data_IF_496579068537
#
_entry.id   IF_496579068537
#
_cell.length_a   1.000
_cell.length_b   1.000
_cell.length_c   1.000
_cell.angle_alpha   90.00
_cell.angle_beta   90.00
_cell.angle_gamma   90.00
#
_symmetry.space_group_name_H-M   'P 1'
#
loop_
_entity.id
_entity.type
_entity.pdbx_description
1 polymer ?
#
# COMPACT_ATOMS: atom_id res chain seq x y z
N UNK A 1 2.71 -2.98 -23.19
CA UNK A 1 1.48 -1.50 -22.61
C UNK A 1 2.45 -0.38 -22.48
N UNK A 2 2.34 1.01 -23.27
CA UNK A 2 3.78 1.98 -22.97
C UNK A 2 3.81 2.48 -22.11
N UNK A 3 5.00 2.65 -21.82
CA UNK A 3 5.69 3.35 -20.16
C UNK A 3 5.36 4.50 -19.85
N UNK A 4 3.99 5.08 -20.61
CA UNK A 4 3.29 6.46 -20.67
C UNK A 4 1.99 6.32 -19.43
N UNK A 5 1.97 5.03 -18.94
CA UNK A 5 0.80 5.20 -17.66
C UNK A 5 1.05 4.29 -16.25
N UNK A 6 2.51 4.87 -15.95
CA UNK A 6 3.25 4.71 -14.78
C UNK A 6 2.08 5.60 -13.89
N UNK A 7 1.36 4.70 -12.89
CA UNK A 7 -0.06 5.46 -12.34
C UNK A 7 1.15 6.06 -11.22
N UNK A 8 0.25 7.62 -10.89
CA UNK A 8 1.19 8.55 -9.58
C UNK A 8 0.34 7.71 -8.84
N UNK A 9 0.41 8.57 -7.88
CA UNK A 9 0.00 8.36 -6.11
C UNK A 9 -1.24 7.65 -6.06
N UNK A 10 -1.07 5.85 -5.93
CA UNK A 10 -2.82 5.61 -5.50
C UNK A 10 -2.85 5.38 -4.53
N UNK A 11 -3.46 6.30 -3.83
CA UNK A 11 -4.36 6.34 -2.32
C UNK A 11 -5.41 5.43 -2.20
N UNK A 12 -5.53 4.28 -1.37
CA UNK A 12 -6.75 3.34 -1.45
C UNK A 12 -7.35 3.43 -0.22
N UNK A 13 -8.57 3.57 -0.28
CA UNK A 13 -9.25 3.24 1.06
C UNK A 13 -8.16 2.14 2.02
N UNK A 14 -8.11 2.36 3.32
CA UNK A 14 -8.04 1.56 4.52
C UNK A 14 -9.35 -0.39 4.22
N UNK A 15 -10.23 0.43 4.02
CA UNK A 15 -11.17 -1.31 3.74
C UNK A 15 -10.62 -2.10 2.90
N UNK A 16 -10.20 -1.33 1.71
CA UNK A 16 -9.89 -2.14 -0.05
C UNK A 16 -8.41 -2.52 0.66
N UNK A 17 -7.68 -1.84 1.62
CA UNK A 17 -6.27 -2.52 1.65
C UNK A 17 -6.48 -3.37 2.40
N UNK A 18 -7.10 -3.51 3.61
CA UNK A 18 -7.44 -5.04 4.39
C UNK A 18 -8.10 -6.04 3.41
N UNK A 19 -9.01 -5.57 2.86
CA UNK A 19 -9.35 -6.89 1.85
C UNK A 19 -8.34 -7.33 0.79
N UNK A 20 -7.30 -6.67 0.44
CA UNK A 20 -5.98 -7.17 -0.75
C UNK A 20 -5.08 -7.77 0.31
N UNK A 21 -4.74 -7.65 1.52
CA UNK A 21 -3.97 -7.79 2.40
C UNK A 21 -4.79 -9.84 2.73
N UNK A 22 -5.96 -9.52 2.98
CA UNK A 22 -7.19 -10.95 3.79
C UNK A 22 -6.44 -12.04 2.40
N UNK A 23 -6.55 -11.49 1.15
CA UNK A 23 -6.46 -12.09 -0.17
C UNK A 23 -5.19 -12.67 -0.04
N UNK A 24 -4.08 -12.37 0.16
CA UNK A 24 -2.86 -12.37 0.45
C UNK A 24 -3.02 -13.57 1.43
N UNK A 25 -3.93 -13.25 2.73
CA UNK A 25 -3.37 -14.25 3.74
C UNK A 25 -3.98 -15.31 3.20
N UNK A 26 -5.14 -15.28 3.12
CA UNK A 26 -6.21 -16.65 2.11
C UNK A 26 -5.14 -17.27 0.88
N UNK A 27 -4.32 -16.61 0.22
CA UNK A 27 -3.84 -17.43 -0.86
C UNK A 27 -2.73 -18.28 -0.10
N UNK A 28 -3.27 -19.71 -0.72
CA UNK A 28 -2.23 -21.08 -0.42
C UNK A 28 -1.90 -21.33 -1.57
N UNK A 29 -1.78 -20.63 -2.76
CA UNK A 29 -0.85 -21.02 -3.63
C UNK A 29 0.45 -21.06 -3.39
N UNK A 30 1.51 -22.32 -4.16
CA UNK A 30 3.16 -22.80 -3.56
C UNK A 30 3.28 -21.46 -4.93
N UNK A 31 4.09 -20.54 -3.98
CA UNK A 31 5.38 -19.60 -5.28
C UNK A 31 6.43 -20.99 -5.82
N UNK A 32 6.72 -21.13 -6.99
CA UNK A 32 7.31 -21.81 -7.87
C UNK A 32 8.36 -20.20 -7.94
N UNK A 33 9.50 -20.56 -8.65
CA UNK A 33 10.90 -19.93 -9.38
C UNK A 33 9.92 -18.81 -10.41
N UNK A 34 9.49 -19.43 -11.33
CA UNK A 34 8.53 -18.48 -12.15
C UNK A 34 7.66 -17.58 -11.87
N UNK A 35 6.82 -17.75 -10.04
CA UNK A 35 5.33 -17.48 -10.18
C UNK A 35 6.38 -16.49 -8.83
N UNK A 36 7.03 -16.78 -8.20
CA UNK A 36 7.56 -15.96 -7.19
C UNK A 36 8.15 -14.22 -7.58
N UNK A 37 7.45 -13.46 -6.62
CA UNK A 37 7.52 -11.92 -6.80
C UNK A 37 9.38 -12.07 -6.02
N UNK A 38 9.98 -11.13 -6.96
CA UNK A 38 11.34 -10.76 -6.89
C UNK A 38 11.78 -9.22 -6.18
N UNK A 39 11.24 -8.67 -6.44
CA UNK A 39 10.75 -7.02 -6.36
C UNK A 39 9.75 -6.51 -6.84
N UNK A 40 9.54 -5.20 -5.98
CA UNK A 40 8.51 -3.84 -6.43
C UNK A 40 8.88 -3.15 -7.19
N UNK A 41 8.11 -2.26 -8.13
CA UNK A 41 8.61 -1.22 -8.42
C UNK A 41 7.42 0.20 -7.91
N UNK A 42 8.15 0.65 -6.98
CA UNK A 42 7.75 1.85 -5.89
C UNK A 42 7.26 3.19 -6.81
N UNK A 43 6.38 3.85 -7.14
CA UNK A 43 6.76 5.25 -7.21
C UNK A 43 7.14 6.11 -6.34
N UNK A 44 7.55 6.90 -6.49
CA UNK A 44 8.46 7.61 -5.46
C UNK A 44 7.51 8.72 -4.89
N UNK A 45 6.68 8.81 -5.49
CA UNK A 45 5.77 10.28 -5.24
C UNK A 45 4.97 9.34 -4.21
N UNK A 46 4.26 8.23 -3.85
CA UNK A 46 3.80 7.58 -3.08
C UNK A 46 4.78 7.73 -1.73
N UNK A 47 5.60 6.80 -1.87
CA UNK A 47 6.89 6.25 -0.76
C UNK A 47 7.34 8.15 -0.45
N UNK A 48 7.47 9.39 -1.11
CA UNK A 48 7.54 10.49 -0.16
C UNK A 48 6.00 11.00 0.17
N UNK A 49 5.35 10.37 0.13
CA UNK A 49 3.49 10.97 0.70
C UNK A 49 3.70 10.11 1.99
N UNK A 50 3.99 8.87 2.00
CA UNK A 50 4.15 8.37 3.48
C UNK A 50 5.27 8.98 4.39
N UNK A 51 6.16 9.29 3.55
CA UNK A 51 7.33 9.92 4.25
C UNK A 51 6.59 11.34 5.23
N UNK A 52 5.75 11.95 4.39
CA UNK A 52 5.51 12.96 5.09
C UNK A 52 4.63 13.23 6.36
N UNK A 53 4.44 11.95 6.68
CA UNK A 53 3.99 11.58 7.96
C UNK A 53 4.49 11.56 9.08
N UNK A 54 6.02 12.20 9.01
CA UNK A 54 6.67 11.82 10.04
C UNK A 54 7.05 11.15 11.23
N UNK A 55 6.61 9.95 10.85
CA UNK A 55 6.19 8.61 12.15
C UNK A 55 7.94 8.22 12.02
N UNK A 56 8.25 7.43 12.88
CA UNK A 56 9.51 6.91 13.54
C UNK A 56 9.87 5.74 12.74
N UNK A 57 8.95 5.25 11.52
CA UNK A 57 9.27 4.16 10.73
C UNK A 57 8.36 4.29 9.66
N UNK A 58 8.32 3.47 8.28
CA UNK A 58 7.31 3.12 7.82
C UNK A 58 7.27 1.51 7.31
N UNK A 59 5.79 1.10 7.55
CA UNK A 59 5.76 -0.36 7.76
C UNK A 59 4.98 -0.92 5.83
N UNK A 60 5.87 -1.66 5.34
CA UNK A 60 4.96 -2.36 4.52
C UNK A 60 4.42 -3.62 4.17
N UNK A 61 3.04 -4.02 3.98
CA UNK A 61 1.99 -4.97 4.28
C UNK A 61 2.10 -5.34 2.67
N UNK A 62 1.43 -6.87 2.26
CA UNK A 62 1.68 -7.32 1.03
C UNK A 62 0.09 -7.73 0.80
N UNK A 63 -0.46 -7.33 -0.29
CA UNK A 63 -1.72 -7.89 -0.54
C UNK A 63 -1.64 -8.11 -1.83
N UNK A 64 -3.07 -8.97 -2.64
CA UNK A 64 -3.34 -9.19 -3.38
C UNK A 64 -4.57 -8.15 -4.50
N UNK A 65 -4.16 -7.36 -5.26
CA UNK A 65 -5.00 -6.15 -5.60
C UNK A 65 -6.26 -6.88 -6.62
N UNK A 66 -7.25 -5.76 -7.05
CA UNK A 66 -8.16 -6.34 -8.00
C UNK A 66 -7.73 -7.04 -9.00
N UNK A 67 -6.68 -7.06 -9.66
CA UNK A 67 -6.01 -7.29 -11.22
C UNK A 67 -5.57 -8.60 -10.73
N UNK A 68 -5.50 -9.14 -9.37
CA UNK A 68 -4.98 -10.56 -8.70
C UNK A 68 -3.31 -10.62 -9.02
N UNK A 69 -2.66 -9.10 -8.72
CA UNK A 69 -0.91 -8.72 -8.73
C UNK A 69 -1.08 -8.74 -7.35
N UNK A 70 0.14 -9.33 -6.94
CA UNK A 70 0.70 -8.81 -5.73
C UNK A 70 1.13 -7.76 -5.38
N UNK A 71 1.19 -6.59 -4.37
CA UNK A 71 1.30 -5.36 -4.34
C UNK A 71 2.09 -5.07 -2.88
N UNK A 72 2.68 -4.20 -2.69
CA UNK A 72 2.80 -3.19 -1.33
C UNK A 72 1.84 -2.29 -1.01
N UNK A 73 1.75 -2.18 0.29
CA UNK A 73 1.07 -1.19 0.90
C UNK A 73 1.75 -0.66 2.07
N UNK A 74 1.47 0.69 1.86
CA UNK A 74 2.20 1.39 2.58
C UNK A 74 2.37 2.30 3.54
N UNK A 75 2.03 2.92 4.85
CA UNK A 75 1.70 3.10 6.09
C UNK A 75 2.84 3.46 6.89
N UNK A 76 2.96 4.92 7.69
CA UNK A 76 3.44 5.06 8.53
C UNK A 76 3.40 4.56 9.92
N UNK A 77 4.57 4.51 10.86
CA UNK A 77 4.48 3.37 11.52
C UNK A 77 5.37 4.21 12.79
N UNK A 78 4.41 4.50 14.13
CA UNK A 78 5.26 5.01 15.27
C UNK A 78 5.21 3.87 16.19
N UNK A 79 6.73 4.29 17.07
CA UNK A 79 6.80 3.53 18.44
C UNK A 79 5.84 4.20 19.31
N UNK A 80 5.14 3.06 19.75
CA UNK A 80 4.14 3.54 21.17
C UNK A 80 5.27 2.38 22.41
N UNK A 81 5.40 3.52 23.24
CA UNK A 81 7.13 3.26 24.41
C UNK A 81 5.84 2.50 25.39
N UNK A 82 5.02 2.71 25.73
CA UNK A 82 4.19 2.40 26.51
C UNK A 82 3.55 0.40 26.21
N UNK A 83 3.08 0.48 25.10
CA UNK A 83 3.08 -1.42 24.91
C UNK A 83 4.32 -1.69 24.07
N UNK A 84 5.23 -1.09 23.49
CA UNK A 84 6.40 -1.53 23.13
C UNK A 84 6.61 -1.96 21.48
N UNK A 85 5.41 -1.66 20.85
CA UNK A 85 5.10 -1.89 20.18
C UNK A 85 4.94 -1.24 18.87
N UNK A 86 5.40 -1.19 17.29
CA UNK A 86 4.98 0.17 16.12
C UNK A 86 3.23 0.14 16.35
N UNK A 87 2.76 1.06 15.86
CA UNK A 87 1.38 1.65 15.67
C UNK A 87 1.20 2.17 14.16
N UNK A 88 0.28 1.50 13.64
CA UNK A 88 -0.03 2.01 12.18
C UNK A 88 -0.79 3.58 12.23
N UNK A 89 -0.17 4.61 11.28
CA UNK A 89 -0.36 5.83 11.02
C UNK A 89 -0.54 5.65 9.46
N UNK A 90 -1.87 6.24 9.67
CA UNK A 90 -2.96 6.37 8.16
C UNK A 90 -2.10 7.94 7.55
N UNK A 91 -2.58 8.10 6.43
CA UNK A 91 -2.21 9.42 5.59
C UNK A 91 -3.95 10.12 5.58
N UNK A 92 -4.00 11.39 5.88
CA UNK A 92 -4.66 12.54 5.32
C UNK A 92 -5.20 11.73 4.11
N UNK A 93 -6.77 11.70 3.72
CA UNK A 93 -7.27 11.62 2.35
C UNK A 93 -6.51 12.93 1.65
N UNK A 94 -6.26 12.48 0.47
CA UNK A 94 -5.98 13.92 -0.43
C UNK A 94 -6.54 14.96 -0.65
N UNK A 95 -6.59 16.05 -0.62
CA UNK A 95 -7.11 17.09 -1.36
C UNK A 95 -7.34 17.23 -2.79
N UNK A 96 -8.55 16.35 -3.60
CA UNK A 96 -9.30 16.55 -4.21
C UNK A 96 -9.94 15.52 -4.52
N UNK A 97 -10.57 14.39 -4.07
CA UNK A 97 -11.75 13.67 -4.29
C UNK A 97 -12.68 14.59 -3.59
N UNK A 98 -13.94 15.60 -4.15
CA UNK A 98 -14.57 15.82 -3.50
C UNK A 98 -15.72 14.78 -3.60
N UNK A 99 -15.89 14.27 -1.50
CA UNK A 99 -17.31 14.07 -1.56
C UNK A 99 -17.21 13.56 -0.15
N UNK A 100 -18.10 14.83 0.57
CA UNK A 100 -19.24 14.49 1.73
C UNK A 100 -18.36 14.10 2.94
N UNK A 101 -18.95 15.28 4.18
CA UNK A 101 -18.44 15.19 5.19
C UNK A 101 -19.65 14.08 6.52
N UNK A 102 -19.02 12.50 5.91
CA UNK A 102 -19.64 11.70 6.74
C UNK A 102 -18.22 10.51 6.70
N UNK A 103 -16.89 10.33 7.33
CA UNK A 103 -16.41 8.99 7.83
C UNK A 103 -15.12 10.06 6.21
N UNK A 104 -13.83 10.85 7.64
CA UNK A 104 -12.99 10.76 7.36
C UNK A 104 -12.23 9.34 7.49
N UNK A 105 -12.27 8.45 5.80
CA UNK A 105 -11.73 7.06 6.00
C UNK A 105 -10.16 7.14 6.11
N UNK A 106 -9.66 6.66 6.70
CA UNK A 106 -7.83 6.43 6.62
C UNK A 106 -7.47 5.79 5.24
N UNK A 107 -6.23 6.53 4.83
CA UNK A 107 -5.98 6.35 3.21
C UNK A 107 -4.46 5.47 3.34
N UNK A 108 -4.36 3.97 2.71
CA UNK A 108 -2.95 3.83 2.78
C UNK A 108 -2.74 4.15 1.29
N UNK A 109 -1.53 4.03 1.11
CA UNK A 109 -0.43 4.09 -0.21
C UNK A 109 -0.39 2.57 -0.81
N UNK A 110 -0.61 2.92 -1.76
CA UNK A 110 -0.12 2.04 -3.14
C UNK A 110 0.37 2.27 -4.42
N UNK A 111 0.66 1.54 -4.81
CA UNK A 111 1.47 1.86 -6.54
C UNK A 111 2.73 1.00 -6.71
N UNK A 112 2.67 -0.23 -5.93
CA UNK A 112 3.94 -0.99 -6.26
C UNK A 112 3.25 -2.11 -7.21
N UNK A 113 4.17 -2.56 -8.21
CA UNK A 113 4.23 -3.82 -8.92
C UNK A 113 5.00 -4.60 -9.35
N UNK A 114 5.12 -6.04 -9.42
CA UNK A 114 5.66 -6.97 -9.73
C UNK A 114 6.72 -6.40 -10.78
N UNK A 115 8.28 -6.57 -10.62
CA UNK A 115 9.09 -7.16 -11.59
C UNK A 115 9.30 -7.50 -12.17
N UNK A 116 9.85 -7.56 -13.97
CA UNK A 116 9.47 -7.19 -14.90
C UNK A 116 7.94 -6.76 -14.68
N UNK A 117 7.16 -5.89 -15.31
CA UNK A 117 6.10 -5.72 -16.12
C UNK A 117 5.64 -6.19 -16.99
N UNK A 118 4.17 -7.07 -17.07
CA UNK A 118 3.63 -7.76 -17.73
C UNK A 118 2.88 -6.66 -18.44
#
# INVERSE_FOLDING_TARGET
MSEDTFPGPIQIPLATAKEWEKRYQDDTTAEDSKTKVKSFLIPRESLETVLKLNTDAVRAYIGINDKKEKTLLFVGAEYDKETGKYNDVYGPPSSGEQRSAAAAEDVVYDGTRPSPPY
#
